data_IF_255508389049
#
_entry.id   IF_255508389049
#
_cell.length_a   1.000
_cell.length_b   1.000
_cell.length_c   1.000
_cell.angle_alpha   90.00
_cell.angle_beta   90.00
_cell.angle_gamma   90.00
#
_symmetry.space_group_name_H-M   'P 1'
#
loop_
_entity.id
_entity.type
_entity.pdbx_description
1 polymer ?
#
# COMPACT_ATOMS: atom_id res chain seq x y z
N UNK A 1 -11.63 -0.64 -18.42
CA UNK A 1 -10.11 -0.38 -17.97
C UNK A 1 -9.46 -1.82 -17.75
N UNK A 2 -8.25 -1.84 -18.58
CA UNK A 2 -7.85 -3.16 -18.58
C UNK A 2 -6.68 -3.78 -17.20
N UNK A 3 -7.63 -3.60 -16.16
CA UNK A 3 -6.43 -4.13 -15.28
C UNK A 3 -6.02 -5.80 -14.95
N UNK A 4 -4.51 -5.88 -15.83
CA UNK A 4 -4.53 -7.56 -15.86
C UNK A 4 -4.67 -8.27 -14.49
N UNK A 5 -5.33 -9.23 -14.73
CA UNK A 5 -5.68 -9.99 -14.15
C UNK A 5 -4.85 -10.72 -12.87
N UNK A 6 -3.34 -10.52 -13.26
CA UNK A 6 -2.48 -11.01 -12.14
C UNK A 6 -1.10 -10.24 -12.28
N UNK A 7 -1.00 -9.20 -11.62
CA UNK A 7 0.51 -8.61 -12.09
C UNK A 7 1.59 -9.41 -11.41
N UNK A 8 2.35 -10.49 -11.97
CA UNK A 8 3.78 -11.29 -11.70
C UNK A 8 4.63 -10.54 -10.95
N UNK A 9 4.73 -9.09 -11.03
CA UNK A 9 5.60 -8.10 -10.35
C UNK A 9 5.35 -7.63 -8.87
N UNK A 10 3.81 -7.38 -8.84
CA UNK A 10 3.23 -7.43 -7.51
C UNK A 10 3.55 -8.85 -6.54
N UNK A 11 3.45 -9.60 -7.36
CA UNK A 11 2.90 -11.09 -6.56
C UNK A 11 4.98 -11.40 -6.33
N UNK A 12 6.24 -11.11 -7.43
CA UNK A 12 7.03 -11.32 -6.28
C UNK A 12 7.81 -10.43 -5.66
N UNK A 13 7.11 -9.80 -5.13
CA UNK A 13 7.05 -8.47 -3.74
C UNK A 13 6.57 -9.05 -2.70
N UNK A 14 5.08 -9.45 -2.97
CA UNK A 14 4.58 -10.64 -2.02
C UNK A 14 5.14 -11.69 -1.40
N UNK A 15 5.88 -12.52 -2.35
CA UNK A 15 6.70 -13.90 -1.85
C UNK A 15 7.82 -13.00 -1.18
N UNK A 16 8.53 -11.79 -1.33
CA UNK A 16 9.68 -11.47 -1.04
C UNK A 16 9.58 -10.89 0.45
N UNK A 17 8.82 -10.12 0.90
CA UNK A 17 8.58 -9.50 1.80
C UNK A 17 8.64 -10.07 3.30
N UNK A 18 7.76 -11.08 3.32
CA UNK A 18 8.48 -11.91 5.03
C UNK A 18 9.59 -12.18 5.28
N UNK A 19 10.33 -12.21 4.12
CA UNK A 19 12.02 -12.87 4.53
C UNK A 19 12.64 -11.34 5.04
N UNK A 20 11.95 -10.16 5.07
CA UNK A 20 13.12 -8.66 5.42
C UNK A 20 12.25 -8.17 6.32
N UNK A 21 10.87 -7.68 6.32
CA UNK A 21 10.11 -7.19 6.85
C UNK A 21 10.46 -7.72 8.39
N UNK A 22 10.32 -6.10 9.53
CA UNK A 22 9.94 -6.90 11.04
C UNK A 22 8.82 -7.01 11.30
N UNK A 23 8.66 -8.35 11.83
CA UNK A 23 7.24 -8.87 11.93
C UNK A 23 6.70 -8.33 12.91
N UNK A 24 6.99 -7.12 13.83
CA UNK A 24 5.85 -6.56 14.76
C UNK A 24 5.53 -5.44 14.14
N UNK A 25 6.21 -4.70 13.34
CA UNK A 25 5.21 -3.55 12.57
C UNK A 25 4.69 -3.64 11.62
N UNK A 26 3.27 -3.26 11.48
CA UNK A 26 2.77 -2.71 9.73
C UNK A 26 2.78 -2.84 9.24
N UNK A 27 2.19 -3.04 8.17
CA UNK A 27 2.56 -2.79 6.73
C UNK A 27 1.56 -2.12 6.15
N UNK A 28 1.39 -0.93 5.81
CA UNK A 28 0.23 -0.26 5.45
C UNK A 28 -0.26 0.01 3.57
N UNK A 29 -1.21 -0.10 3.04
CA UNK A 29 -0.78 0.18 1.81
C UNK A 29 -2.58 0.22 1.39
N UNK A 30 -2.91 0.58 -0.11
CA UNK A 30 -4.09 0.96 -0.24
C UNK A 30 -4.78 0.18 -0.27
N UNK A 31 -6.55 -0.64 -1.20
CA UNK A 31 -7.48 -1.25 -0.40
C UNK A 31 -7.01 -2.20 -0.98
N UNK A 32 -6.21 -2.67 -2.21
CA UNK A 32 -6.26 -3.69 -2.98
C UNK A 32 -4.49 -4.28 -2.79
N UNK A 33 -3.58 -3.82 -2.04
CA UNK A 33 -2.46 -4.02 -1.76
C UNK A 33 -2.63 -4.63 -0.27
N UNK A 34 -3.28 -4.29 0.26
CA UNK A 34 -4.19 -4.45 1.93
C UNK A 34 -4.49 -6.17 1.47
N UNK A 35 -5.60 -6.68 0.96
CA UNK A 35 -6.01 -7.64 0.45
C UNK A 35 -5.05 -8.55 -0.34
N UNK A 36 -4.01 -8.50 -0.62
CA UNK A 36 -2.83 -9.03 -1.43
C UNK A 36 -1.68 -9.13 -0.68
N UNK A 37 -1.13 -8.27 0.37
CA UNK A 37 0.08 -8.44 1.86
C UNK A 37 -0.88 -9.43 2.62
N UNK A 38 -2.39 -9.27 2.62
CA UNK A 38 -2.74 -10.14 4.03
C UNK A 38 -3.12 -11.09 3.66
N UNK A 39 -2.99 -12.01 2.57
CA UNK A 39 -2.27 -13.44 2.11
C UNK A 39 -1.83 -14.27 2.24
N UNK A 40 -0.61 -12.81 2.84
CA UNK A 40 0.96 -13.59 3.22
C UNK A 40 1.14 -13.23 4.52
N UNK A 41 0.74 -12.00 4.98
CA UNK A 41 0.95 -11.55 5.84
C UNK A 41 -0.19 -10.44 7.25
N UNK A 42 -0.85 -11.63 7.06
CA UNK A 42 -2.44 -11.19 7.64
C UNK A 42 -2.36 -10.30 8.98
N UNK A 43 -1.57 -10.24 9.94
CA UNK A 43 -1.63 -9.55 11.21
C UNK A 43 -0.77 -8.59 10.79
N UNK A 44 -0.13 -8.20 9.88
CA UNK A 44 0.70 -7.37 9.47
C UNK A 44 0.24 -6.55 8.65
N UNK A 45 -0.76 -6.44 7.77
CA UNK A 45 -1.29 -5.92 6.67
C UNK A 45 -2.63 -4.94 7.44
N UNK A 46 -2.39 -3.84 6.54
CA UNK A 46 -3.21 -2.50 7.06
C UNK A 46 -3.59 -1.78 6.05
N UNK A 47 -4.94 -1.23 5.80
CA UNK A 47 -5.12 -0.52 4.51
C UNK A 47 -4.68 1.01 4.95
N UNK A 48 -4.36 1.96 4.64
CA UNK A 48 -3.86 3.18 4.74
C UNK A 48 -4.67 4.07 5.71
N UNK A 49 -4.10 4.36 6.92
CA UNK A 49 -4.69 5.28 7.93
C UNK A 49 -5.59 6.41 7.60
N UNK A 50 -6.42 7.14 7.66
CA UNK A 50 -6.74 8.14 7.92
C UNK A 50 -5.84 9.35 8.74
N UNK A 51 -5.27 8.97 9.44
CA UNK A 51 -3.88 9.62 10.49
C UNK A 51 -2.40 9.04 10.31
N UNK A 52 -2.10 9.81 9.31
CA UNK A 52 -0.94 9.58 8.89
C UNK A 52 0.41 9.38 9.89
N UNK A 53 0.48 9.63 11.01
CA UNK A 53 1.62 9.59 11.77
C UNK A 53 1.67 8.33 11.89
N UNK A 54 0.56 7.39 11.96
CA UNK A 54 0.82 5.76 11.72
C UNK A 54 1.62 5.21 11.20
N UNK A 55 1.91 6.04 9.92
CA UNK A 55 2.71 5.43 9.14
C UNK A 55 3.83 5.73 9.01
N UNK A 56 4.72 6.84 9.76
CA UNK A 56 6.17 7.26 10.71
C UNK A 56 6.70 5.86 10.93
N UNK A 57 6.13 4.58 11.71
CA UNK A 57 7.18 3.85 12.15
C UNK A 57 6.47 2.30 11.04
N UNK A 58 5.56 2.52 10.25
CA UNK A 58 5.48 1.50 9.22
C UNK A 58 6.52 1.15 8.09
N UNK A 59 5.94 -0.23 7.68
CA UNK A 59 6.22 -0.07 6.20
C UNK A 59 4.97 0.30 5.18
N UNK A 60 5.45 0.89 3.95
CA UNK A 60 4.29 0.81 2.72
C UNK A 60 4.71 0.47 1.25
N UNK A 61 3.70 -0.31 1.01
CA UNK A 61 3.70 -1.11 0.19
C UNK A 61 2.18 -0.72 -0.67
N UNK A 62 3.22 -0.04 -2.06
CA UNK A 62 3.16 0.63 -3.02
C UNK A 62 2.48 -0.85 -4.51
N UNK A 63 1.41 -0.84 -4.69
CA UNK A 63 0.99 -1.37 -6.11
C UNK A 63 1.71 -0.92 -7.20
N UNK A 64 1.35 -1.28 -8.29
CA UNK A 64 1.52 -1.26 -9.75
C UNK A 64 0.95 0.82 -10.14
N UNK A 65 -0.41 0.23 -9.74
CA UNK A 65 -1.50 1.22 -9.82
C UNK A 65 -0.83 2.69 -8.62
N UNK A 66 -0.59 2.68 -7.63
CA UNK A 66 -0.17 3.73 -6.44
C UNK A 66 1.03 4.55 -7.33
N UNK A 67 2.13 3.52 -7.61
CA UNK A 67 2.87 4.22 -8.71
C UNK A 67 2.93 5.13 -10.05
N UNK A 68 2.04 4.52 -10.45
CA UNK A 68 1.62 5.29 -12.33
C UNK A 68 0.64 5.73 -12.39
N UNK A 69 -0.15 6.23 -11.32
CA UNK A 69 -1.36 7.12 -10.96
C UNK A 69 -1.07 7.65 -10.34
N UNK A 70 -0.42 7.77 -9.38
CA UNK A 70 0.05 8.57 -8.12
C UNK A 70 -1.19 8.39 -7.13
N UNK A 71 -1.98 7.48 -7.11
CA UNK A 71 -3.62 7.06 -6.52
C UNK A 71 -3.29 6.03 -5.29
N UNK A 72 -4.14 5.88 -4.57
CA UNK A 72 -4.40 5.21 -3.35
C UNK A 72 -6.45 4.51 -3.59
N UNK A 73 -6.61 3.59 -4.11
CA UNK A 73 -7.68 3.34 -3.96
C UNK A 73 -8.10 2.83 -2.31
N UNK A 74 -9.23 3.32 -1.68
CA UNK A 74 -10.07 3.48 -0.61
C UNK A 74 -11.37 2.91 -0.35
N UNK A 75 -11.82 2.50 1.04
CA UNK A 75 -13.32 1.93 0.50
C UNK A 75 -13.56 3.13 1.29
N UNK A 76 -14.59 3.68 0.80
CA UNK A 76 -15.03 4.89 1.48
C UNK A 76 -16.61 4.47 2.19
N UNK A 77 -17.02 4.52 3.15
CA UNK A 77 -17.95 3.98 4.17
C UNK A 77 -19.10 5.44 4.32
N UNK A 78 -20.39 5.23 3.99
CA UNK A 78 -21.46 5.79 3.67
C UNK A 78 -22.69 5.51 4.56
N UNK A 79 -23.17 5.34 5.71
CA UNK A 79 -24.18 4.76 6.10
C UNK A 79 -24.04 3.28 6.17
N UNK A 80 -24.99 2.35 4.99
CA UNK A 80 -24.95 0.94 4.97
C UNK A 80 -23.89 1.07 3.49
N UNK A 81 -23.68 1.99 2.30
CA UNK A 81 -23.28 1.84 1.29
C UNK A 81 -21.50 2.17 1.43
N UNK A 82 -20.89 0.47 0.87
CA UNK A 82 -19.72 1.14 0.92
C UNK A 82 -19.13 1.16 -0.80
N UNK A 83 -18.22 2.06 -0.50
CA UNK A 83 -17.63 2.21 -2.26
C UNK A 83 -16.32 2.35 -2.67
N UNK A 84 -15.41 1.81 -3.32
CA UNK A 84 -14.24 2.03 -3.79
C UNK A 84 -14.21 3.66 -4.59
N UNK A 85 -12.90 3.98 -4.02
CA UNK A 85 -13.06 5.58 -4.34
C UNK A 85 -11.27 5.40 -5.17
N UNK A 86 -10.56 6.37 -5.87
CA UNK A 86 -9.49 6.65 -6.17
C UNK A 86 -9.06 8.05 -5.84
N UNK A 87 -8.32 8.12 -4.76
CA UNK A 87 -7.64 9.15 -3.80
C UNK A 87 -6.23 9.80 -4.74
N UNK A 88 -6.26 10.62 -5.03
CA UNK A 88 -4.76 11.12 -5.57
C UNK A 88 -3.84 11.43 -4.31
N UNK A 89 -2.46 10.94 -4.19
CA UNK A 89 -1.66 11.48 -3.43
C UNK A 89 -1.88 12.78 -3.18
N UNK A 90 -1.55 13.87 -3.94
CA UNK A 90 -1.68 15.14 -4.43
C UNK A 90 -2.46 15.37 -3.76
N UNK A 91 -3.91 15.11 -3.12
CA UNK A 91 -5.13 15.12 -2.84
C UNK A 91 -4.90 14.70 -1.30
N UNK A 92 -3.58 14.77 -0.62
CA UNK A 92 -3.27 13.83 0.50
C UNK A 92 -2.17 14.77 1.08
N UNK A 93 -1.75 15.67 1.08
CA UNK A 93 -0.50 16.05 0.96
C UNK A 93 0.77 15.20 2.00
N UNK A 94 -0.14 15.21 3.30
CA UNK A 94 0.94 14.79 4.35
C UNK A 94 1.15 13.28 4.31
N UNK A 95 0.28 12.75 3.50
CA UNK A 95 0.59 10.89 2.92
C UNK A 95 1.34 10.76 2.26
N UNK A 96 1.41 12.21 0.98
CA UNK A 96 2.09 12.18 -0.15
C UNK A 96 4.21 12.09 0.70
N UNK A 97 3.58 13.33 1.55
CA UNK A 97 5.46 14.03 2.09
C UNK A 97 5.82 12.99 2.64
N UNK A 98 4.81 12.25 3.51
CA UNK A 98 5.15 11.42 4.51
C UNK A 98 5.82 9.96 3.19
N UNK A 99 5.00 9.62 2.77
CA UNK A 99 5.91 8.12 1.54
C UNK A 99 7.08 8.85 0.92
N UNK A 100 6.88 9.95 0.64
CA UNK A 100 8.19 10.22 0.05
C UNK A 100 9.56 10.56 1.20
N UNK A 101 9.42 10.75 2.03
CA UNK A 101 10.06 10.96 2.57
C UNK A 101 10.88 9.19 3.57
N UNK A 102 10.87 8.20 3.22
CA UNK A 102 10.60 7.00 3.49
C UNK A 102 11.76 6.11 2.78
N UNK A 103 12.20 5.20 3.40
CA UNK A 103 13.62 4.84 2.70
C UNK A 103 13.12 3.61 1.72
N UNK A 104 13.62 3.55 0.66
CA UNK A 104 13.18 2.85 -0.65
C UNK A 104 13.84 1.54 -0.40
N UNK A 105 13.19 0.19 0.25
CA UNK A 105 14.02 -1.00 0.06
C UNK A 105 13.73 -1.84 -1.22
N UNK A 106 13.03 -1.53 -1.99
CA UNK A 106 12.58 -2.65 -2.54
C UNK A 106 11.95 -1.97 -3.84
N UNK A 107 12.17 -2.52 -5.18
CA UNK A 107 11.77 -1.58 -6.37
C UNK A 107 11.80 -2.60 -7.22
N UNK A 108 10.56 -3.46 -7.88
CA UNK A 108 10.85 -4.10 -9.25
C UNK A 108 9.98 -4.13 -10.81
N UNK A 109 9.71 -2.59 -10.54
CA UNK A 109 9.26 -1.78 -11.82
C UNK A 109 7.57 -2.52 -11.52
N UNK A 110 7.11 -2.52 -10.44
CA UNK A 110 5.38 -3.30 -10.25
C UNK A 110 5.00 -3.19 -8.73
N UNK A 111 5.79 -3.17 -8.17
CA UNK A 111 5.62 -2.65 -7.23
C UNK A 111 6.74 -2.43 -5.91
N UNK A 112 7.05 -1.48 -4.82
CA UNK A 112 7.61 -0.73 -4.04
C UNK A 112 7.36 -0.68 -2.64
N UNK A 113 8.30 -0.89 -1.61
CA UNK A 113 8.41 -1.07 -0.40
C UNK A 113 9.40 -0.05 0.31
N UNK A 114 8.51 0.68 0.99
CA UNK A 114 9.55 1.79 1.58
C UNK A 114 8.89 1.47 3.33
N UNK A 115 10.45 1.02 3.93
CA UNK A 115 10.51 1.16 5.11
C UNK A 115 10.22 2.28 5.97
N UNK A 116 10.23 2.07 7.50
CA UNK A 116 10.41 3.19 8.57
C UNK A 116 10.74 3.97 8.03
#
# INVERSE_FOLDING_TARGET
MDMKVCNYRENAVIEWLPGVVDKKLPIYSDRYGYLSVGFTLYAQSQPFPTDTTRLEHAYVFLRTWNIDNNEAVVLISRGEHMRFEHISFDDLPELSKLINGKNLIYNNGGAQVLAP
#
